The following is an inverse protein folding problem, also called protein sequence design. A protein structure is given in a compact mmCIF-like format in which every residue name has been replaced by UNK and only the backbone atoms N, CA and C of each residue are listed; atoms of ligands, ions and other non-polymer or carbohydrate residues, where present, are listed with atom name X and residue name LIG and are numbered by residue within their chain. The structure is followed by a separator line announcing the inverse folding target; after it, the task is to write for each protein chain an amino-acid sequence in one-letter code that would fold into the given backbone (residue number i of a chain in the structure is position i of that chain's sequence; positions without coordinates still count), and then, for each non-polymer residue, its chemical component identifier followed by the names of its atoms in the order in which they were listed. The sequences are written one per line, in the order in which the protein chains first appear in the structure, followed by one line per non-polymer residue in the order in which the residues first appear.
data_IF_153501966473
#
_entry.id   IF_153501966473
#
_cell.length_a   1.000
_cell.length_b   1.000
_cell.length_c   1.000
_cell.angle_alpha   90.00
_cell.angle_beta   90.00
_cell.angle_gamma   90.00
#
_symmetry.space_group_name_H-M   'P 1'
#
loop_
_entity.id
_entity.type
_entity.pdbx_description
1 polymer ?
#
# COMPACT_ATOMS: atom_id res chain seq x y z
N UNK A 1 29.53 22.55 -24.66
CA UNK A 1 29.62 21.70 -23.21
C UNK A 1 29.34 22.34 -22.17
N UNK A 2 27.90 22.35 -21.77
CA UNK A 2 27.64 23.18 -20.63
C UNK A 2 27.80 22.22 -19.39
N UNK A 3 28.91 22.49 -18.36
CA UNK A 3 28.96 21.60 -17.19
C UNK A 3 28.23 22.59 -16.14
N UNK A 4 26.56 22.13 -15.88
CA UNK A 4 25.75 23.21 -15.04
C UNK A 4 24.25 22.77 -14.84
N UNK A 5 24.33 21.05 -14.71
CA UNK A 5 23.19 20.29 -14.35
C UNK A 5 24.08 19.39 -13.50
N UNK A 6 24.59 19.64 -12.20
CA UNK A 6 24.78 18.83 -11.23
C UNK A 6 23.03 18.49 -10.74
N UNK A 7 22.50 17.94 -11.19
CA UNK A 7 21.59 16.87 -9.93
C UNK A 7 22.18 17.20 -8.30
N UNK A 8 21.38 18.37 -8.05
CA UNK A 8 21.53 18.75 -6.25
C UNK A 8 21.30 17.56 -5.93
N UNK A 9 22.09 16.81 -5.70
CA UNK A 9 22.31 15.90 -4.15
C UNK A 9 22.15 17.18 -3.10
N UNK A 10 20.84 18.03 -2.87
CA UNK A 10 20.60 18.63 -1.71
C UNK A 10 20.22 17.75 -0.59
N UNK A 11 21.26 17.31 -0.06
CA UNK A 11 21.14 17.12 1.35
C UNK A 11 19.81 18.24 1.70
N UNK A 12 18.80 17.73 1.34
CA UNK A 12 17.40 18.33 1.84
C UNK A 12 17.46 18.19 3.57
N UNK A 13 17.67 18.48 4.12
CA UNK A 13 17.97 17.98 5.27
C UNK A 13 16.01 17.52 5.65
N UNK A 14 15.93 16.68 6.29
CA UNK A 14 14.72 15.40 6.07
C UNK A 14 13.62 16.57 6.10
N UNK A 15 12.70 16.52 5.32
CA UNK A 15 11.83 16.69 4.89
C UNK A 15 10.67 15.66 5.69
N UNK A 16 10.84 15.29 6.78
CA UNK A 16 10.71 14.57 7.92
C UNK A 16 9.49 15.55 8.36
N UNK A 17 8.35 15.78 8.04
CA UNK A 17 7.64 16.74 7.91
C UNK A 17 7.09 17.54 6.50
N UNK A 18 7.24 17.18 5.57
CA UNK A 18 5.96 16.88 4.61
C UNK A 18 5.19 16.37 5.55
N UNK A 19 4.36 17.23 6.92
CA UNK A 19 3.23 16.44 7.08
C UNK A 19 1.88 16.87 5.62
N UNK A 20 1.39 15.88 5.48
CA UNK A 20 0.41 15.91 4.84
C UNK A 20 -0.12 17.15 5.01
N UNK A 21 0.00 18.35 4.25
CA UNK A 21 -0.33 19.86 3.89
C UNK A 21 -2.04 19.62 4.33
N UNK A 22 -2.40 19.75 5.59
CA UNK A 22 -3.64 19.92 6.06
C UNK A 22 -3.82 21.09 5.68
N UNK A 23 -4.22 21.44 4.47
CA UNK A 23 -4.57 22.79 3.68
C UNK A 23 -5.93 23.02 4.33
N UNK A 24 -6.31 23.94 5.56
CA UNK A 24 -7.16 23.96 6.65
C UNK A 24 -8.29 24.93 5.92
N UNK A 25 -7.82 25.56 4.54
CA UNK A 25 -8.73 25.85 3.49
C UNK A 25 -9.80 25.49 2.81
N UNK A 26 -9.36 24.14 2.48
CA UNK A 26 -10.18 23.29 1.91
C UNK A 26 -11.99 22.96 2.63
N UNK A 27 -11.80 22.58 3.81
CA UNK A 27 -12.74 22.69 4.74
C UNK A 27 -13.41 23.80 4.50
N UNK A 28 -13.17 25.29 4.54
CA UNK A 28 -13.79 26.84 4.70
C UNK A 28 -14.57 27.28 3.46
N UNK A 29 -14.66 26.16 2.46
CA UNK A 29 -15.67 26.35 0.89
C UNK A 29 -16.78 25.67 0.85
N UNK A 30 -16.92 25.46 1.49
CA UNK A 30 -18.54 24.14 0.89
C UNK A 30 -19.85 25.04 2.10
N UNK A 31 -20.66 26.28 1.63
CA UNK A 31 -21.90 26.34 2.26
C UNK A 31 -22.38 24.75 1.56
N UNK A 32 -23.06 24.12 2.43
CA UNK A 32 -23.88 23.08 1.89
C UNK A 32 -24.91 23.04 3.00
N UNK A 33 -26.09 23.52 2.38
CA UNK A 33 -27.29 23.48 2.96
C UNK A 33 -28.33 22.20 2.20
N UNK A 34 -27.93 21.25 2.75
CA UNK A 34 -28.33 19.92 2.91
C UNK A 34 -27.70 18.86 2.54
N UNK A 35 -28.30 17.58 3.25
CA UNK A 35 -27.43 16.61 3.85
C UNK A 35 -26.38 15.62 2.42
N UNK A 36 -27.24 15.73 1.42
CA UNK A 36 -26.36 15.40 0.19
C UNK A 36 -25.32 16.05 -0.59
N UNK A 37 -25.54 17.40 -0.47
CA UNK A 37 -24.56 18.07 -0.50
C UNK A 37 -23.32 18.12 0.09
N UNK A 38 -23.38 17.78 1.65
CA UNK A 38 -21.91 16.97 2.44
C UNK A 38 -21.43 16.06 2.37
N UNK A 39 -22.49 15.23 2.15
CA UNK A 39 -21.27 13.65 1.05
C UNK A 39 -20.79 13.66 0.09
N UNK A 40 -21.66 14.56 -0.73
CA UNK A 40 -20.82 15.12 -1.91
C UNK A 40 -19.70 15.76 -2.01
N UNK A 41 -19.86 16.68 -1.22
CA UNK A 41 -18.38 17.72 -0.97
C UNK A 41 -17.11 16.31 0.01
N UNK A 42 -17.89 15.78 1.29
CA UNK A 42 -16.40 14.69 1.50
C UNK A 42 -15.94 14.06 0.26
N UNK A 43 -16.69 13.17 -0.83
CA UNK A 43 -16.15 12.71 -1.87
C UNK A 43 -15.45 13.11 -2.40
N UNK A 44 -15.81 14.48 -3.13
CA UNK A 44 -14.78 15.32 -3.93
C UNK A 44 -13.55 15.58 -3.17
N UNK A 45 -13.48 16.11 -2.03
CA UNK A 45 -12.38 16.38 -0.88
C UNK A 45 -11.49 15.01 -0.60
N UNK A 46 -11.92 13.55 -0.34
CA UNK A 46 -11.46 12.54 -1.10
C UNK A 46 -10.77 12.19 -2.16
N UNK A 47 -11.24 12.47 -3.72
CA UNK A 47 -10.70 12.32 -4.77
C UNK A 47 -9.58 13.27 -4.63
N UNK A 48 -9.44 14.56 -4.44
CA UNK A 48 -8.69 15.63 -4.49
C UNK A 48 -7.33 15.18 -3.98
N UNK A 49 -7.83 14.35 -2.48
CA UNK A 49 -6.77 14.00 -1.66
C UNK A 49 -5.53 12.48 -2.39
N UNK A 50 -6.70 11.52 -3.54
CA UNK A 50 -5.94 10.59 -3.95
C UNK A 50 -5.14 11.63 -4.87
N UNK A 51 -5.41 12.16 -5.85
CA UNK A 51 -5.05 12.52 -7.31
C UNK A 51 -3.62 13.27 -6.58
N UNK A 52 -3.71 13.82 -5.52
CA UNK A 52 -2.67 14.74 -4.86
C UNK A 52 -1.48 13.81 -4.33
N UNK A 53 -2.12 12.69 -3.80
CA UNK A 53 -1.25 11.45 -3.88
C UNK A 53 -0.50 10.66 -4.88
N UNK A 54 -1.33 10.32 -5.58
CA UNK A 54 -0.54 9.88 -7.21
C UNK A 54 0.04 10.82 -7.62
N UNK A 55 -0.11 12.14 -7.76
CA UNK A 55 1.06 12.99 -8.40
C UNK A 55 2.09 13.22 -7.69
N UNK A 56 2.08 12.99 -6.39
CA UNK A 56 3.28 13.04 -5.47
C UNK A 56 4.32 11.69 -5.73
N UNK A 57 3.21 10.60 -5.56
CA UNK A 57 4.03 9.16 -6.10
C UNK A 57 4.86 9.35 -7.46
N UNK A 58 3.97 9.77 -8.55
CA UNK A 58 4.99 9.91 -9.37
C UNK A 58 5.76 10.93 -9.50
N UNK A 59 6.13 11.45 -9.06
CA UNK A 59 6.96 12.75 -8.51
C UNK A 59 8.33 11.94 -8.28
N UNK A 60 7.96 11.38 -7.07
CA UNK A 60 8.99 10.72 -6.24
C UNK A 60 9.80 9.39 -7.03
N UNK A 61 8.67 8.55 -7.77
CA UNK A 61 9.34 7.52 -9.00
C UNK A 61 10.15 8.05 -10.10
N UNK A 62 9.96 9.38 -10.75
CA UNK A 62 10.71 10.18 -11.32
C UNK A 62 12.06 10.48 -10.80
N UNK A 63 11.85 10.40 -9.25
CA UNK A 63 13.18 11.50 -8.72
C UNK A 63 14.36 10.17 -8.37
N UNK A 64 13.80 9.30 -8.20
CA UNK A 64 14.36 7.55 -7.73
C UNK A 64 14.74 7.57 -8.92
N UNK A 65 14.41 6.92 -9.92
CA UNK A 65 15.15 6.65 -11.43
C UNK A 65 16.55 7.57 -11.46
N UNK A 66 16.05 8.90 -11.36
CA UNK A 66 17.01 9.83 -11.44
C UNK A 66 18.11 9.53 -10.44
N UNK A 67 17.70 9.60 -9.62
CA UNK A 67 18.63 9.45 -8.49
C UNK A 67 19.57 7.92 -8.66
N UNK A 68 18.96 6.99 -9.19
CA UNK A 68 19.58 5.78 -9.71
C UNK A 68 20.88 5.70 -10.37
N UNK A 69 20.46 6.28 -11.48
CA UNK A 69 21.28 6.02 -12.33
C UNK A 69 22.27 7.34 -12.47
N UNK A 70 22.08 8.57 -11.48
CA UNK A 70 23.05 9.19 -10.61
C UNK A 70 24.38 8.37 -9.30
N UNK A 71 23.68 7.36 -9.11
CA UNK A 71 24.78 7.17 -8.26
C UNK A 71 24.91 5.62 -8.89
N UNK A 72 24.62 4.91 -10.01
CA UNK A 72 25.51 4.18 -10.98
C UNK A 72 26.71 4.77 -11.36
N UNK A 73 26.51 6.17 -11.68
CA UNK A 73 27.51 7.07 -12.31
C UNK A 73 28.08 7.19 -11.42
N UNK A 74 28.18 7.75 -10.19
CA UNK A 74 29.14 7.92 -8.55
C UNK A 74 30.32 6.47 -8.76
N UNK A 75 29.26 5.64 -9.10
CA UNK A 75 30.28 3.94 -8.71
C UNK A 75 31.15 3.17 -9.76
N UNK A 76 30.55 4.07 -11.01
CA UNK A 76 31.05 3.65 -12.27
C UNK A 76 30.33 1.99 -12.50
N UNK A 77 29.28 2.12 -12.24
CA UNK A 77 28.25 0.92 -12.63
C UNK A 77 27.88 1.20 -13.63
N UNK A 78 27.27 0.29 -14.47
CA UNK A 78 26.24 0.67 -15.69
C UNK A 78 24.56 0.47 -15.03
N UNK A 79 24.21 1.79 -15.18
CA UNK A 79 22.68 2.07 -14.36
C UNK A 79 21.64 0.98 -14.86
N UNK A 80 21.74 0.27 -15.94
CA UNK A 80 20.68 -0.89 -16.23
C UNK A 80 20.90 -2.46 -15.28
N UNK A 81 22.20 -2.18 -15.01
CA UNK A 81 22.60 -3.37 -14.43
C UNK A 81 22.54 -3.23 -12.56
N UNK A 82 22.05 -2.06 -12.18
CA UNK A 82 22.05 -1.70 -11.16
C UNK A 82 20.82 -2.04 -10.42
N UNK A 83 21.05 -3.20 -9.24
CA UNK A 83 19.74 -3.74 -8.85
C UNK A 83 19.63 -3.40 -7.41
N UNK A 84 18.96 -3.41 -6.71
CA UNK A 84 18.59 -2.58 -5.38
C UNK A 84 19.45 -3.42 -4.52
N UNK A 85 20.35 -4.50 -4.34
CA UNK A 85 21.51 -4.77 -3.56
C UNK A 85 22.87 -3.80 -3.28
N UNK A 86 22.98 -3.56 -4.57
CA UNK A 86 24.41 -2.78 -5.11
C UNK A 86 23.85 -1.00 -4.57
N UNK A 87 22.68 -0.91 -4.52
CA UNK A 87 22.22 0.50 -4.19
C UNK A 87 22.31 0.53 -2.68
N UNK A 88 21.73 -0.66 -2.06
CA UNK A 88 21.89 -0.69 -0.36
C UNK A 88 23.71 -0.66 -0.41
N UNK A 89 24.44 -1.37 -0.83
CA UNK A 89 25.81 -1.57 -0.70
C UNK A 89 26.38 -0.20 -1.09
N UNK A 90 25.80 0.67 -1.88
CA UNK A 90 26.93 1.78 -1.96
C UNK A 90 26.43 2.93 -1.45
N UNK A 91 24.81 3.02 -1.11
CA UNK A 91 24.79 4.32 0.27
C UNK A 91 25.49 3.44 1.61
N UNK A 92 25.50 2.47 2.02
CA UNK A 92 26.57 2.02 3.60
C UNK A 92 27.49 2.52 3.38
N UNK A 93 28.49 2.35 2.08
CA UNK A 93 29.84 2.71 1.35
C UNK A 93 29.71 4.50 1.49
N UNK A 94 29.17 5.00 1.23
CA UNK A 94 28.81 6.61 0.98
C UNK A 94 28.45 7.12 2.32
N UNK A 95 27.83 6.70 3.09
CA UNK A 95 26.96 7.14 4.39
C UNK A 95 27.17 6.71 5.34
N UNK A 96 28.80 6.03 5.65
CA UNK A 96 28.37 5.16 6.91
C UNK A 96 27.78 6.27 8.02
N UNK A 97 26.73 4.95 8.79
CA UNK A 97 25.84 5.72 9.26
C UNK A 97 25.91 4.86 10.37
N UNK A 98 26.68 5.02 12.03
CA UNK A 98 26.99 4.28 13.40
C UNK A 98 25.27 4.07 13.83
N UNK A 99 24.13 3.83 13.43
CA UNK A 99 22.90 3.95 14.13
C UNK A 99 22.49 2.37 14.33
N UNK A 100 22.46 2.00 15.49
CA UNK A 100 21.94 0.29 16.04
C UNK A 100 20.59 -0.23 15.50
N UNK A 101 19.88 1.02 15.01
CA UNK A 101 18.36 1.24 14.44
C UNK A 101 18.19 0.59 13.12
N UNK A 102 18.47 -0.69 12.08
CA UNK A 102 18.64 -0.37 10.71
C UNK A 102 17.23 0.40 9.92
N UNK A 103 16.40 0.59 10.87
CA UNK A 103 15.40 1.28 9.74
C UNK A 103 15.97 2.97 9.74
N UNK A 104 16.48 3.32 10.68
CA UNK A 104 17.38 4.75 10.82
C UNK A 104 18.07 5.40 9.92
N UNK A 105 19.03 4.14 9.33
CA UNK A 105 19.69 4.19 8.46
C UNK A 105 19.15 4.87 6.92
N UNK A 106 20.33 5.45 6.55
CA UNK A 106 20.11 6.32 5.05
C UNK A 106 19.63 5.34 4.10
N UNK A 107 18.53 5.15 3.29
CA UNK A 107 17.84 3.66 2.36
C UNK A 107 17.61 4.92 1.04
N UNK A 108 17.84 4.29 0.04
CA UNK A 108 17.31 4.46 -0.97
C UNK A 108 16.55 3.42 -1.77
N UNK A 109 15.13 3.69 -1.88
CA UNK A 109 14.23 2.77 -2.15
C UNK A 109 13.40 3.45 -2.85
N UNK A 110 12.30 2.35 -3.57
CA UNK A 110 11.48 2.91 -4.58
C UNK A 110 10.12 3.46 -4.10
N UNK A 111 9.55 4.41 -3.88
CA UNK A 111 8.59 5.39 -2.88
C UNK A 111 7.58 4.03 -2.44
N UNK A 112 6.70 3.18 -3.10
CA UNK A 112 5.81 2.37 -2.96
C UNK A 112 6.47 1.18 -1.57
N UNK A 113 7.48 1.35 -1.45
CA UNK A 113 8.05 0.65 -0.13
C UNK A 113 8.45 1.56 0.66
N UNK A 114 8.58 3.07 0.88
CA UNK A 114 8.67 4.13 1.77
C UNK A 114 7.27 4.46 2.34
N UNK A 115 6.66 4.54 1.02
CA UNK A 115 5.34 5.31 1.70
C UNK A 115 3.70 4.41 1.65
N UNK A 116 3.19 4.33 3.18
CA UNK A 116 2.44 3.35 3.13
C UNK A 116 1.41 3.36 2.44
N UNK A 117 0.86 2.21 2.16
CA UNK A 117 -0.50 2.21 0.81
C UNK A 117 -1.59 2.96 1.70
N UNK A 118 -2.17 3.74 0.87
CA UNK A 118 -3.61 4.88 1.19
C UNK A 118 -5.07 3.65 0.67
N UNK A 119 -5.46 3.76 1.64
CA UNK A 119 -6.61 2.93 1.55
C UNK A 119 -7.38 3.77 0.17
N UNK A 120 -8.07 3.10 -0.80
CA UNK A 120 -8.95 3.44 -1.88
C UNK A 120 -10.29 3.99 -1.90
N UNK A 121 -11.22 4.76 -2.34
CA UNK A 121 -12.37 5.52 -1.79
C UNK A 121 -13.47 3.97 -2.09
N UNK A 122 -14.13 4.01 -0.50
CA UNK A 122 -14.84 2.77 -0.54
C UNK A 122 -16.29 2.91 -0.94
N UNK A 123 -16.64 4.01 -1.84
CA UNK A 123 -18.01 4.74 -2.02
C UNK A 123 -18.04 5.24 -3.72
N UNK A 124 -19.13 4.33 -3.95
CA UNK A 124 -19.19 5.12 -5.46
C UNK A 124 -19.48 6.91 -5.68
N UNK A 125 -19.37 7.04 -6.76
CA UNK A 125 -19.36 8.53 -7.16
C UNK A 125 -21.08 9.03 -6.76
N UNK A 126 -21.67 8.19 -6.48
CA UNK A 126 -23.08 8.17 -5.86
C UNK A 126 -23.37 8.53 -4.02
N UNK A 127 -22.21 8.01 -3.58
CA UNK A 127 -22.19 7.95 -2.32
C UNK A 127 -22.54 6.25 -1.71
N UNK A 128 -22.84 5.55 -2.68
CA UNK A 128 -23.48 4.29 -2.66
C UNK A 128 -21.70 3.24 -1.97
N UNK A 129 -21.72 2.85 -0.89
CA UNK A 129 -20.65 1.64 -0.14
C UNK A 129 -20.53 0.78 -1.72
N UNK A 130 -18.92 0.31 -2.09
CA UNK A 130 -18.70 -0.48 -2.80
C UNK A 130 -18.67 -2.15 -2.43
N UNK A 131 -18.61 -2.28 -0.97
CA UNK A 131 -18.71 -3.53 0.19
C UNK A 131 -20.10 -3.27 0.93
N UNK A 132 -20.76 -4.35 1.20
CA UNK A 132 -21.71 -5.08 1.33
C UNK A 132 -21.71 -4.79 3.06
N UNK A 133 -20.47 -4.72 3.69
CA UNK A 133 -20.05 -4.61 5.40
C UNK A 133 -19.49 -3.40 5.47
N UNK A 134 -19.94 -2.15 4.87
CA UNK A 134 -19.14 -1.44 4.94
C UNK A 134 -19.52 -0.50 6.09
N UNK A 135 -20.86 -0.50 6.93
CA UNK A 135 -21.36 0.10 7.56
C UNK A 135 -20.91 -0.11 9.29
N UNK A 136 -20.10 -1.64 9.15
CA UNK A 136 -19.30 -2.37 10.00
C UNK A 136 -17.65 -1.90 10.22
N UNK A 137 -17.35 -0.86 9.95
CA UNK A 137 -16.08 -0.10 9.97
C UNK A 137 -14.76 -0.71 9.35
N UNK A 138 -15.19 -2.19 8.80
CA UNK A 138 -13.81 -2.91 9.14
C UNK A 138 -14.65 -3.92 8.14
N UNK A 139 -14.72 -3.83 6.92
CA UNK A 139 -15.62 -4.57 6.34
C UNK A 139 -14.30 -6.00 5.47
N UNK A 140 -12.93 -5.29 5.18
CA UNK A 140 -11.87 -6.55 4.86
C UNK A 140 -11.70 -7.27 6.11
N UNK A 141 -12.01 -7.31 7.47
CA UNK A 141 -12.14 -8.04 8.49
C UNK A 141 -13.30 -8.94 8.64
N UNK A 142 -14.21 -8.45 8.50
CA UNK A 142 -15.43 -8.92 8.34
C UNK A 142 -15.71 -10.06 7.40
N UNK A 143 -15.67 -9.62 6.25
CA UNK A 143 -15.47 -10.28 4.87
C UNK A 143 -14.58 -11.56 5.47
N UNK A 144 -13.62 -11.52 5.95
CA UNK A 144 -12.81 -12.99 5.86
C UNK A 144 -13.46 -13.81 7.17
N UNK A 145 -13.98 -13.04 8.26
CA UNK A 145 -14.20 -13.83 9.40
C UNK A 145 -16.00 -14.56 8.72
N UNK A 146 -16.63 -13.63 8.07
CA UNK A 146 -18.16 -14.32 7.00
C UNK A 146 -17.44 -15.79 6.29
N UNK A 147 -16.26 -15.28 5.49
CA UNK A 147 -15.97 -16.49 4.73
C UNK A 147 -15.69 -17.75 5.57
N UNK A 148 -14.92 -17.51 6.53
CA UNK A 148 -14.44 -18.79 7.07
C UNK A 148 -15.48 -19.47 8.10
N UNK A 149 -16.47 -18.76 8.29
CA UNK A 149 -17.58 -19.61 8.60
C UNK A 149 -18.13 -20.17 7.90
N UNK A 150 -18.44 -19.59 7.10
CA UNK A 150 -19.57 -20.33 5.57
C UNK A 150 -18.49 -21.65 5.23
N UNK A 151 -16.93 -21.60 5.67
CA UNK A 151 -16.38 -23.16 5.01
C UNK A 151 -16.75 -23.84 6.35
N UNK A 152 -16.61 -23.51 7.40
CA UNK A 152 -16.45 -24.73 8.69
C UNK A 152 -17.95 -25.03 8.65
N UNK A 153 -18.95 -24.12 8.30
CA UNK A 153 -20.43 -24.84 8.35
C UNK A 153 -20.73 -25.41 7.27
N UNK A 154 -20.41 -25.45 5.86
CA UNK A 154 -19.69 -26.56 4.53
C UNK A 154 -19.49 -27.95 4.94
N UNK A 155 -18.45 -27.29 5.38
CA UNK A 155 -17.57 -28.54 5.96
C UNK A 155 -18.16 -29.75 6.94
N UNK A 156 -18.53 -29.19 7.85
CA UNK A 156 -19.72 -29.57 9.41
C UNK A 156 -21.00 -30.37 8.66
N UNK A 157 -21.75 -29.48 7.33
CA UNK A 157 -22.52 -30.41 6.15
C UNK A 157 -22.60 -31.26 5.63
N UNK A 158 -21.31 -30.86 5.27
CA UNK A 158 -20.48 -32.42 4.18
C UNK A 158 -20.02 -33.82 5.33
N UNK A 159 -19.91 -33.49 6.48
CA UNK A 159 -19.41 -33.97 7.50
C UNK A 159 -20.66 -34.97 7.57
N UNK A 160 -21.85 -34.56 8.58
CA UNK A 160 -23.20 -34.76 8.67
C UNK A 160 -23.78 -35.51 7.64
N UNK A 161 -23.60 -35.39 6.57
CA UNK A 161 -24.23 -35.57 5.54
C UNK A 161 -23.62 -37.14 5.49
N UNK A 162 -22.12 -37.23 5.18
CA UNK A 162 -21.71 -38.80 5.03
C UNK A 162 -21.98 -39.93 6.06
N UNK A 163 -22.32 -38.94 7.59
CA UNK A 163 -22.49 -39.89 8.41
C UNK A 163 -23.69 -40.18 8.44
N UNK A 164 -24.74 -39.43 8.18
CA UNK A 164 -26.19 -39.96 8.02
C UNK A 164 -26.27 -40.89 6.94
N UNK A 165 -25.72 -40.61 5.59
CA UNK A 165 -26.06 -41.49 4.38
C UNK A 165 -25.18 -42.60 4.42
N UNK A 166 -24.19 -43.09 5.35
CA UNK A 166 -23.08 -44.14 5.70
C UNK A 166 -22.66 -44.78 4.29
N UNK A 167 -22.97 -44.08 3.32
CA UNK A 167 -22.06 -44.23 1.71
C UNK A 167 -21.20 -43.70 1.74
N UNK A 168 -19.50 -44.60 2.20
CA UNK A 168 -18.86 -44.38 1.54
C UNK A 168 -17.95 -43.84 3.20
N UNK A 169 -18.01 -44.26 3.83
CA UNK A 169 -17.05 -44.30 5.02
C UNK A 169 -16.17 -45.05 5.27
N UNK A 170 -14.80 -44.47 4.85
CA UNK A 170 -13.42 -44.67 4.77
C UNK A 170 -12.39 -46.18 5.77
N UNK A 171 -13.27 -45.91 6.55
CA UNK A 171 -13.35 -46.68 7.91
C UNK A 171 -13.75 -48.27 7.91
N UNK A 172 -14.93 -48.36 7.34
CA UNK A 172 -15.45 -49.52 6.86
C UNK A 172 -15.29 -50.10 5.64
N UNK A 173 -14.42 -49.71 4.12
CA UNK A 173 -14.08 -50.06 3.13
C UNK A 173 -12.46 -50.41 3.48
N UNK A 174 -12.26 -50.80 4.73
CA UNK A 174 -10.92 -50.93 4.34
C UNK A 174 -10.74 -52.93 4.60
N UNK A 175 -10.68 -52.93 3.18
CA UNK A 175 -10.05 -54.52 2.81
C UNK A 175 -9.19 -54.80 4.07
N UNK A 176 -9.47 -56.22 4.90
CA UNK A 176 -8.42 -56.23 5.58
C UNK A 176 -6.81 -56.89 4.98
N UNK A 177 -6.13 -56.51 5.27
CA UNK A 177 -4.20 -56.78 4.54
C UNK A 177 -4.50 -58.60 5.21
N UNK A 178 -4.92 -59.07 3.58
CA UNK A 178 -4.31 -60.38 3.97
C UNK A 178 -3.16 -60.58 3.43
#
# INVERSE_FOLDING_TARGET
MNPTRFCAFVFRAPVLMRAYSYDPAILATFDSRGKSAKIQASIKLYLKRIQAHEAMLEAERKEFECGRKYLAQIMGEDPETFNQDKIDESIKYLFPSALFSPKARPKLKPPEDIFPKKKELQCDSTGRPLHDLFYTRHPNFFGVMHEAVYQLETLKSEHDRVYITKDGNPLKDAVPLC
#
